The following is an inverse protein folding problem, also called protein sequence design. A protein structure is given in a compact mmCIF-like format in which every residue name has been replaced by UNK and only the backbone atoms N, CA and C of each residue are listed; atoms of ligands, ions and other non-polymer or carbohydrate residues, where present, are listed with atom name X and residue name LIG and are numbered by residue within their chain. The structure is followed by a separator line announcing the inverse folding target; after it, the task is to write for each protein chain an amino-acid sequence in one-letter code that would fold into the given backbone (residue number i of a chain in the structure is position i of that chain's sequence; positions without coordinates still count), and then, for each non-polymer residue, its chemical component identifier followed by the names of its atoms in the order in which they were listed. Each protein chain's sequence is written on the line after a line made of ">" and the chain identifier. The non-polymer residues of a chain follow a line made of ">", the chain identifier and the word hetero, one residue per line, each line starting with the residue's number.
data_IF_135377954383
#
_entry.id   IF_135377954383
#
_cell.length_a   1.000
_cell.length_b   1.000
_cell.length_c   1.000
_cell.angle_alpha   90.00
_cell.angle_beta   90.00
_cell.angle_gamma   90.00
#
_symmetry.space_group_name_H-M   'P 1'
#
loop_
_entity.id
_entity.type
_entity.pdbx_description
1 polymer ?
#
# COMPACT_ATOMS: atom_id res chain seq x y z
N UNK A 1 -17.12 10.93 -1.62
CA UNK A 1 -16.17 11.17 -2.19
C UNK A 1 -16.66 12.62 -3.21
N UNK A 2 -16.17 13.78 -3.23
CA UNK A 2 -16.64 14.57 -4.07
C UNK A 2 -16.18 14.61 -5.33
N UNK A 3 -16.02 13.58 -6.55
CA UNK A 3 -15.69 13.49 -7.52
C UNK A 3 -14.36 11.96 -7.73
N UNK A 4 -14.07 11.80 -8.88
CA UNK A 4 -12.82 10.45 -8.87
C UNK A 4 -11.66 11.24 -9.43
N UNK A 5 -10.58 10.21 -9.16
CA UNK A 5 -9.08 10.97 -9.65
C UNK A 5 -8.72 11.61 -10.26
N UNK A 6 -9.59 11.58 -11.55
CA UNK A 6 -9.76 12.04 -13.18
C UNK A 6 -10.80 13.47 -12.60
N UNK A 7 -12.08 13.29 -12.13
CA UNK A 7 -13.14 14.30 -12.48
C UNK A 7 -13.36 15.40 -11.47
N UNK A 8 -12.48 14.93 -10.21
CA UNK A 8 -12.23 16.37 -9.46
C UNK A 8 -12.57 15.73 -7.97
N UNK A 9 -12.07 15.07 -7.04
CA UNK A 9 -11.89 14.96 -6.05
C UNK A 9 -11.28 16.16 -5.18
N UNK A 10 -11.81 16.41 -4.24
CA UNK A 10 -11.04 17.57 -3.30
C UNK A 10 -10.46 16.29 -1.79
N UNK A 11 -9.76 16.72 -1.46
CA UNK A 11 -9.08 16.01 -0.25
C UNK A 11 -7.87 17.35 0.65
N UNK A 12 -8.69 18.65 -0.09
CA UNK A 12 -7.93 19.72 1.15
C UNK A 12 -8.55 19.90 2.22
N UNK A 13 -9.68 19.17 2.70
CA UNK A 13 -10.78 19.48 4.03
C UNK A 13 -10.59 18.05 4.67
N UNK A 14 -9.65 17.51 4.08
CA UNK A 14 -9.37 15.55 4.96
C UNK A 14 -8.30 16.27 5.80
N UNK A 15 -8.81 15.92 7.00
CA UNK A 15 -7.46 15.80 8.16
C UNK A 15 -7.83 15.00 9.00
N UNK A 16 -8.58 14.01 9.05
CA UNK A 16 -8.59 12.82 9.73
C UNK A 16 -8.91 11.34 8.63
N UNK A 17 -8.53 10.29 9.17
CA UNK A 17 -8.34 9.00 8.57
C UNK A 17 -10.01 8.57 8.17
N UNK A 18 -10.36 8.22 7.13
CA UNK A 18 -11.74 7.65 6.89
C UNK A 18 -11.73 6.07 7.93
N UNK A 19 -12.73 6.69 9.01
CA UNK A 19 -12.64 6.07 10.07
C UNK A 19 -14.20 4.52 9.37
N UNK A 20 -14.41 4.71 8.17
CA UNK A 20 -15.78 4.30 7.95
C UNK A 20 -14.83 3.00 7.30
N UNK A 21 -15.52 1.41 7.90
CA UNK A 21 -15.05 0.07 7.22
C UNK A 21 -15.34 0.24 6.02
N UNK A 22 -14.13 -0.26 5.31
CA UNK A 22 -13.83 -0.28 3.80
C UNK A 22 -14.77 -1.21 3.34
N UNK A 23 -16.47 -1.27 3.13
CA UNK A 23 -17.46 -2.25 2.66
C UNK A 23 -16.64 -2.95 1.36
N UNK A 24 -16.44 -1.78 0.10
CA UNK A 24 -15.93 -2.30 -0.95
C UNK A 24 -14.74 -1.28 -1.44
N UNK A 25 -14.17 -2.29 -2.78
CA UNK A 25 -13.07 -1.48 -3.26
C UNK A 25 -13.82 -0.93 -4.76
N UNK A 26 -15.02 -1.42 -4.79
CA UNK A 26 -15.91 -1.17 -6.14
C UNK A 26 -15.51 0.13 -6.90
N UNK A 27 -15.56 0.96 -6.17
CA UNK A 27 -14.89 2.48 -6.86
C UNK A 27 -13.66 2.45 -6.99
N UNK A 28 -13.11 1.76 -6.77
CA UNK A 28 -11.67 1.16 -7.62
C UNK A 28 -11.10 0.27 -8.01
N UNK A 29 -12.34 -0.54 -8.69
CA UNK A 29 -12.30 -2.25 -9.34
C UNK A 29 -11.83 -1.67 -10.61
N UNK A 30 -12.43 -0.56 -11.85
CA UNK A 30 -11.33 -0.56 -12.99
C UNK A 30 -10.07 -0.03 -12.67
N UNK A 31 -10.06 0.88 -11.88
CA UNK A 31 -7.99 0.91 -11.46
C UNK A 31 -7.39 -0.32 -11.24
N UNK A 32 -7.90 -1.29 -10.28
CA UNK A 32 -7.49 -2.24 -9.83
C UNK A 32 -7.41 -3.94 -11.14
N UNK A 33 -8.22 -3.56 -11.85
CA UNK A 33 -8.39 -4.69 -12.94
C UNK A 33 -6.96 -4.70 -13.60
N UNK A 34 -5.89 -4.01 -14.14
CA UNK A 34 -4.69 -4.95 -14.66
C UNK A 34 -4.09 -5.25 -13.75
N UNK A 35 -4.02 -5.07 -12.62
CA UNK A 35 -3.64 -5.79 -11.09
C UNK A 35 -3.58 -7.01 -10.61
N UNK A 36 -5.43 -6.98 -11.09
CA UNK A 36 -6.34 -8.17 -10.88
C UNK A 36 -6.03 -9.37 -11.80
N UNK A 37 -6.02 -8.86 -13.02
CA UNK A 37 -5.70 -9.60 -14.24
C UNK A 37 -4.09 -10.52 -13.93
N UNK A 38 -3.02 -9.79 -13.76
CA UNK A 38 -1.83 -10.14 -13.74
C UNK A 38 -1.67 -11.28 -12.28
N UNK A 39 -2.26 -10.86 -11.14
CA UNK A 39 -2.44 -11.83 -9.78
C UNK A 39 -3.47 -12.71 -10.10
N UNK A 40 -4.38 -12.90 -10.86
CA UNK A 40 -5.54 -13.76 -10.79
C UNK A 40 -5.95 -13.92 -9.63
N UNK A 41 -7.38 -14.84 -9.43
CA UNK A 41 -8.25 -14.51 -8.31
C UNK A 41 -7.63 -15.33 -7.19
N UNK A 42 -5.96 -15.75 -7.09
CA UNK A 42 -5.30 -16.10 -6.10
C UNK A 42 -4.14 -15.07 -6.14
N UNK A 43 -4.08 -14.20 -4.85
CA UNK A 43 -3.16 -13.60 -4.67
C UNK A 43 -1.53 -14.15 -4.68
N UNK A 44 -1.49 -14.83 -5.86
CA UNK A 44 -0.27 -15.50 -5.89
C UNK A 44 0.30 -15.27 -7.14
N UNK A 45 0.94 -14.54 -7.48
CA UNK A 45 1.75 -13.72 -8.59
C UNK A 45 1.65 -14.99 -9.68
N UNK A 46 1.65 -15.13 -10.66
CA UNK A 46 1.74 -16.18 -11.66
C UNK A 46 3.45 -16.29 -12.00
N UNK A 47 4.08 -15.24 -11.47
CA UNK A 47 5.99 -15.06 -11.65
C UNK A 47 6.25 -15.95 -10.16
N UNK A 48 7.03 -16.61 -10.37
CA UNK A 48 8.07 -17.22 -9.45
C UNK A 48 8.92 -16.23 -8.41
N UNK A 49 8.75 -15.91 -7.25
CA UNK A 49 10.21 -15.02 -6.66
C UNK A 49 8.70 -14.06 -6.11
N UNK A 50 7.59 -14.12 -7.05
CA UNK A 50 7.11 -12.60 -7.20
C UNK A 50 5.98 -12.45 -5.43
N UNK A 51 6.29 -11.61 -4.97
CA UNK A 51 5.50 -11.64 -3.87
C UNK A 51 4.77 -9.81 -3.94
N UNK A 52 3.82 -10.03 -3.58
CA UNK A 52 2.79 -8.65 -3.47
C UNK A 52 2.20 -8.18 -2.06
N UNK A 53 2.55 -7.16 -1.66
CA UNK A 53 2.37 -5.99 -0.14
C UNK A 53 0.82 -5.61 -0.77
N UNK A 54 -0.18 -6.08 -0.28
CA UNK A 54 -1.31 -5.20 -0.42
C UNK A 54 -1.41 -4.17 0.09
N UNK A 55 -1.24 -3.14 -0.19
CA UNK A 55 -1.50 -1.91 0.83
C UNK A 55 -3.02 -1.04 0.61
N UNK A 56 -3.76 -1.16 -0.66
CA UNK A 56 -4.61 -0.69 -1.43
C UNK A 56 -6.03 -0.43 -0.07
N UNK A 57 -6.38 -1.40 0.61
CA UNK A 57 -7.66 -0.85 1.51
C UNK A 57 -7.12 0.01 2.54
N UNK A 58 -5.71 -0.04 3.37
CA UNK A 58 -5.40 0.57 4.20
C UNK A 58 -4.60 2.21 3.83
N UNK A 59 -4.12 1.69 2.68
CA UNK A 59 -4.12 3.78 1.93
C UNK A 59 -5.35 4.55 1.44
N UNK A 60 -6.54 3.73 1.17
CA UNK A 60 -7.65 4.32 0.84
C UNK A 60 -8.33 5.38 1.89
N UNK A 61 -8.36 4.58 3.05
CA UNK A 61 -8.86 5.18 3.99
C UNK A 61 -7.79 6.25 4.57
N UNK A 62 -6.96 6.73 3.62
CA UNK A 62 -5.71 7.64 3.92
C UNK A 62 -5.68 9.16 3.41
N UNK A 63 -7.17 9.35 3.27
CA UNK A 63 -7.78 11.08 2.19
C UNK A 63 -6.89 11.91 3.10
N UNK A 64 -6.61 11.96 4.22
CA UNK A 64 -6.02 13.11 5.06
C UNK A 64 -4.17 13.22 4.84
N UNK A 65 -3.70 11.89 4.44
CA UNK A 65 -2.50 11.84 3.88
C UNK A 65 -1.87 12.49 2.90
N UNK A 66 -2.49 13.46 2.21
CA UNK A 66 -2.57 13.47 0.71
C UNK A 66 -1.58 15.37 0.65
N UNK A 67 -1.21 15.42 -0.03
CA UNK A 67 -0.03 17.09 0.17
C UNK A 67 -1.20 18.17 -0.03
N UNK A 68 -2.12 18.24 -0.80
CA UNK A 68 -3.79 18.71 -1.29
C UNK A 68 -2.80 19.92 -2.04
N UNK A 69 -3.55 21.33 -1.15
CA UNK A 69 -3.01 22.42 -1.59
C UNK A 69 -1.01 22.67 -1.28
N UNK A 70 -1.00 22.23 -0.33
CA UNK A 70 0.23 22.43 -0.40
C UNK A 70 1.61 21.57 -0.87
N UNK A 71 1.60 21.96 -2.33
CA UNK A 71 2.48 21.51 -2.93
C UNK A 71 3.52 22.73 -3.35
N UNK A 72 3.42 23.82 -3.06
CA UNK A 72 4.62 24.95 -3.21
C UNK A 72 5.39 25.39 -1.51
N UNK A 73 6.72 25.46 -1.40
CA UNK A 73 6.89 26.31 -0.03
C UNK A 73 6.29 27.92 -0.37
N UNK A 74 6.14 28.61 -1.36
CA UNK A 74 5.28 29.58 -1.28
C UNK A 74 4.08 30.07 -0.92
N UNK A 75 3.17 28.73 -0.28
CA UNK A 75 2.42 28.70 -0.09
C UNK A 75 1.30 27.72 -0.39
N UNK A 76 -0.15 27.51 -0.54
CA UNK A 76 -1.41 26.41 -0.92
C UNK A 76 -1.49 27.42 -2.11
N UNK A 77 -2.07 26.24 -3.04
CA UNK A 77 -2.30 26.24 -4.25
C UNK A 77 -3.65 26.80 -4.47
N UNK A 78 -4.23 27.16 -5.67
CA UNK A 78 -5.48 27.22 -5.78
C UNK A 78 -6.31 25.67 -5.77
N UNK A 79 -7.32 25.52 -5.57
CA UNK A 79 -7.93 23.98 -5.79
C UNK A 79 -8.04 23.21 -6.41
N UNK A 80 -8.34 24.00 -7.84
CA UNK A 80 -8.32 22.94 -9.08
C UNK A 80 -6.79 22.78 -9.58
N UNK A 81 -5.27 22.70 -8.95
CA UNK A 81 -4.34 22.42 -8.48
C UNK A 81 -4.03 21.67 -7.60
N UNK A 82 -4.87 21.02 -6.66
CA UNK A 82 -4.49 20.25 -5.53
C UNK A 82 -4.02 18.84 -5.99
N UNK A 83 -3.16 18.25 -4.84
CA UNK A 83 -2.59 17.01 -5.18
C UNK A 83 -3.47 15.92 -4.32
N UNK A 84 -4.31 15.30 -5.01
CA UNK A 84 -4.80 14.56 -3.96
C UNK A 84 -3.94 12.22 -4.39
N UNK A 85 -3.34 12.71 -5.41
CA UNK A 85 -1.95 11.44 -5.61
C UNK A 85 -0.97 11.12 -4.75
N UNK A 86 -0.21 12.14 -4.63
CA UNK A 86 0.64 11.97 -3.53
C UNK A 86 0.57 12.39 -2.02
N UNK A 87 1.89 11.63 -1.47
CA UNK A 87 1.77 11.55 0.29
C UNK A 87 2.62 12.28 0.69
N UNK A 88 2.16 13.47 2.11
CA UNK A 88 3.16 14.25 2.79
C UNK A 88 3.80 13.31 3.48
N UNK A 89 5.40 13.83 3.93
CA UNK A 89 6.30 12.99 4.61
C UNK A 89 6.49 13.84 5.95
N UNK A 90 6.80 13.55 7.06
CA UNK A 90 6.15 11.96 7.34
C UNK A 90 4.51 11.65 7.24
N UNK A 91 4.78 10.09 6.67
CA UNK A 91 2.86 9.31 6.28
C UNK A 91 2.80 8.21 5.64
N UNK A 92 1.90 8.10 4.85
CA UNK A 92 1.28 6.84 4.42
C UNK A 92 2.35 6.02 3.58
N UNK A 93 3.61 6.45 3.26
CA UNK A 93 4.51 5.71 2.74
C UNK A 93 5.28 5.23 3.97
N UNK A 94 5.62 5.57 4.80
CA UNK A 94 6.59 5.31 5.79
C UNK A 94 6.12 3.90 6.40
N UNK A 95 4.26 3.96 6.66
CA UNK A 95 3.71 2.90 7.08
C UNK A 95 4.02 1.53 6.02
N UNK A 96 4.31 1.87 4.63
CA UNK A 96 4.31 0.96 3.89
C UNK A 96 5.76 0.60 3.72
N UNK A 97 6.47 1.21 4.35
CA UNK A 97 8.51 0.83 4.40
C UNK A 97 8.23 0.10 5.48
N UNK A 98 7.30 0.49 6.57
CA UNK A 98 7.29 -0.59 8.10
C UNK A 98 7.08 -2.24 7.88
N UNK A 99 5.98 -2.24 6.81
CA UNK A 99 5.32 -3.30 6.32
C UNK A 99 6.35 -4.64 5.60
N UNK A 100 6.61 -3.69 4.59
CA UNK A 100 7.77 -4.08 3.86
C UNK A 100 9.22 -4.76 4.83
N UNK A 101 9.08 -3.93 5.76
CA UNK A 101 10.82 -4.22 6.51
C UNK A 101 10.24 -5.64 7.35
N UNK A 102 8.73 -5.63 7.80
CA UNK A 102 8.20 -6.20 8.89
C UNK A 102 8.20 -7.84 7.55
N UNK A 103 7.77 -8.13 6.26
CA UNK A 103 7.94 -8.91 5.95
C UNK A 103 9.32 -9.94 5.25
N UNK A 104 10.02 -8.68 5.28
CA UNK A 104 11.39 -9.02 4.81
C UNK A 104 12.04 -9.83 5.81
N UNK A 105 12.06 -8.92 7.58
CA UNK A 105 12.79 -9.46 8.73
C UNK A 105 12.47 -11.02 8.97
N UNK A 106 10.40 -11.27 8.32
CA UNK A 106 9.84 -12.74 8.65
C UNK A 106 10.36 -12.89 7.68
N UNK A 107 10.83 -13.06 6.51
CA UNK A 107 11.26 -14.16 5.52
C UNK A 107 12.95 -14.51 5.92
N UNK A 108 13.60 -13.64 6.22
CA UNK A 108 14.80 -13.87 7.39
C UNK A 108 14.66 -15.40 8.17
N UNK A 109 14.06 -14.85 9.29
CA UNK A 109 13.52 -15.82 9.99
C UNK A 109 13.30 -17.07 9.29
N UNK A 110 12.56 -17.31 8.43
CA UNK A 110 11.92 -18.74 8.03
C UNK A 110 12.88 -18.98 7.30
N UNK A 111 13.92 -18.42 6.81
CA UNK A 111 15.28 -18.92 6.56
C UNK A 111 16.49 -19.23 7.12
N UNK A 112 16.11 -18.68 8.19
CA UNK A 112 17.41 -19.30 9.19
C UNK A 112 16.86 -20.37 9.94
N UNK A 113 15.60 -20.29 10.43
CA UNK A 113 15.11 -21.70 10.95
C UNK A 113 15.01 -23.20 10.35
N UNK A 114 14.79 -22.75 8.77
CA UNK A 114 14.53 -23.52 7.70
C UNK A 114 16.44 -24.56 7.58
N UNK A 115 17.06 -23.58 7.45
CA UNK A 115 18.79 -23.61 7.57
C UNK A 115 19.11 -24.21 8.63
N UNK A 116 18.84 -24.15 9.77
CA UNK A 116 18.83 -24.66 11.07
C UNK A 116 18.09 -26.22 11.04
N UNK A 117 17.33 -26.45 10.61
CA UNK A 117 16.62 -27.97 10.59
C UNK A 117 17.65 -28.81 9.50
N UNK A 118 17.78 -28.29 8.29
CA UNK A 118 18.55 -29.03 7.65
C UNK A 118 19.36 -29.77 7.96
N UNK A 119 20.21 -28.80 8.43
CA UNK A 119 21.73 -28.86 9.41
C UNK A 119 21.86 -29.95 10.26
N UNK A 120 20.16 -30.18 11.18
CA UNK A 120 20.36 -30.64 12.33
C UNK A 120 19.60 -32.49 11.33
N UNK A 121 19.30 -32.30 10.26
CA UNK A 121 18.55 -33.45 9.84
C UNK A 121 20.02 -34.07 9.37
N UNK A 122 21.11 -33.16 8.77
CA UNK A 122 22.15 -34.11 8.47
C UNK A 122 22.79 -34.43 8.94
N UNK A 123 23.31 -34.09 10.39
CA UNK A 123 24.03 -34.94 11.73
C UNK A 123 23.54 -35.79 12.04
N UNK A 124 21.88 -36.49 12.11
CA UNK A 124 21.19 -37.70 12.27
C UNK A 124 21.34 -38.65 11.91
N UNK A 125 21.93 -38.50 10.61
CA UNK A 125 22.22 -39.92 9.51
C UNK A 125 23.25 -40.27 9.75
N UNK A 126 23.90 -40.21 10.45
CA UNK A 126 24.96 -40.93 10.37
C UNK A 126 25.33 -41.94 11.45
#
# INVERSE_FOLDING_TARGET
>A
RGGDWRSGGSCHLETLPDATPVKSLEEWADMLQPVHNFLGSSIRPKLPGLAILNVTQMTAQRKDGHLSVYLSPSGPVPLHRQDCSHWCLPGVPDTWNELLYAVFMKRQKMMDQNVSLAGSTTLNTG
#
